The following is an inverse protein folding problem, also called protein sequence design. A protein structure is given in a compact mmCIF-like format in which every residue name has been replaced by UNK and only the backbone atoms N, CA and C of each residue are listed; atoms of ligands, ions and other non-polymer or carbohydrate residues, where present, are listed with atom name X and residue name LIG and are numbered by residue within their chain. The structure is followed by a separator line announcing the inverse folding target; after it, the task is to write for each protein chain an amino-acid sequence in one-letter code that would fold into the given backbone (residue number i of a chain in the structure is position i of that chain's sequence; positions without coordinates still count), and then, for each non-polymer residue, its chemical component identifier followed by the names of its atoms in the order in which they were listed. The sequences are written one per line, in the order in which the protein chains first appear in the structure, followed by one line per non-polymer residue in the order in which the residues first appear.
data_IF_916718763997
#
_entry.id   IF_916718763997
#
_cell.length_a   1.000
_cell.length_b   1.000
_cell.length_c   1.000
_cell.angle_alpha   90.00
_cell.angle_beta   90.00
_cell.angle_gamma   90.00
#
_symmetry.space_group_name_H-M   'P 1'
#
loop_
_entity.id
_entity.type
_entity.pdbx_description
1 polymer ?
#
# COMPACT_ATOMS: atom_id res chain seq x y z
N UNK A 1 22.99 -14.61 3.74
CA UNK A 1 21.51 -14.80 3.64
C UNK A 1 20.78 -14.54 4.81
N UNK A 2 19.81 -13.83 4.81
CA UNK A 2 18.73 -13.68 5.87
C UNK A 2 17.49 -14.12 5.90
N UNK A 3 16.95 -15.10 6.62
CA UNK A 3 15.38 -15.39 6.37
C UNK A 3 15.08 -14.68 7.83
N UNK A 4 13.69 -13.84 7.61
CA UNK A 4 13.00 -12.83 8.83
C UNK A 4 11.58 -12.96 8.53
N UNK A 5 11.21 -13.37 9.50
CA UNK A 5 9.26 -12.77 9.07
C UNK A 5 9.04 -11.69 9.78
N UNK A 6 10.11 -10.78 10.10
CA UNK A 6 10.16 -9.10 10.22
C UNK A 6 10.39 -8.18 9.28
N UNK A 7 9.00 -7.83 8.43
CA UNK A 7 9.11 -7.44 7.29
C UNK A 7 9.90 -5.83 7.61
N UNK A 8 10.38 -5.57 8.88
CA UNK A 8 11.19 -4.47 9.42
C UNK A 8 12.55 -4.56 9.44
N UNK A 9 13.16 -5.59 9.39
CA UNK A 9 14.38 -5.77 9.17
C UNK A 9 14.66 -6.15 8.17
N UNK A 10 13.93 -6.75 7.17
CA UNK A 10 14.26 -7.12 5.72
C UNK A 10 13.98 -5.66 4.82
N UNK A 11 13.35 -4.98 5.49
CA UNK A 11 13.43 -3.95 5.03
C UNK A 11 14.75 -2.53 4.84
N UNK A 12 15.21 -3.02 6.32
CA UNK A 12 16.00 -2.18 6.71
C UNK A 12 17.63 -2.36 6.54
N UNK A 13 17.95 -3.77 6.29
CA UNK A 13 19.00 -5.09 6.26
C UNK A 13 19.60 -5.28 4.45
N UNK A 14 18.37 -5.58 4.08
CA UNK A 14 18.93 -6.08 2.94
C UNK A 14 18.63 -5.27 1.77
N UNK A 15 19.67 -5.11 0.27
CA UNK A 15 19.92 -4.82 -0.61
C UNK A 15 18.92 -5.87 -1.41
N UNK A 16 18.12 -6.99 -1.39
CA UNK A 16 17.19 -7.65 -2.21
C UNK A 16 16.35 -8.50 -1.39
N UNK A 17 14.97 -8.34 -1.54
CA UNK A 17 13.83 -9.28 -0.75
C UNK A 17 13.54 -10.45 -1.55
N UNK A 18 13.25 -11.22 -1.16
CA UNK A 18 12.37 -12.32 -1.83
C UNK A 18 11.11 -12.64 -1.14
N UNK A 19 9.94 -12.97 -1.20
CA UNK A 19 8.64 -12.89 -0.98
C UNK A 19 8.50 -14.88 -0.77
N UNK A 20 8.19 -15.65 0.03
CA UNK A 20 8.35 -16.74 -0.38
C UNK A 20 6.64 -17.49 0.16
N UNK A 21 5.67 -17.54 -0.64
CA UNK A 21 4.27 -18.18 -0.09
C UNK A 21 4.33 -19.73 -0.97
N UNK A 22 3.89 -20.71 -0.09
CA UNK A 22 3.54 -22.06 -0.66
C UNK A 22 4.67 -22.39 -0.83
N UNK A 23 5.86 -22.43 -0.80
CA UNK A 23 6.95 -23.21 -0.77
C UNK A 23 7.62 -22.36 -2.45
N UNK A 24 7.25 -21.15 -2.71
CA UNK A 24 7.27 -20.76 -4.32
C UNK A 24 7.58 -19.21 -4.17
N UNK A 25 9.13 -18.84 -4.43
CA UNK A 25 8.93 -17.21 -5.20
C UNK A 25 7.81 -16.63 -5.62
N UNK A 26 6.90 -15.06 -4.88
CA UNK A 26 6.04 -15.00 -5.54
C UNK A 26 6.26 -13.50 -5.68
N UNK A 27 7.58 -12.81 -5.23
CA UNK A 27 7.87 -11.60 -5.64
C UNK A 27 9.55 -11.16 -5.51
N UNK A 28 10.34 -11.12 -5.95
CA UNK A 28 11.90 -10.46 -5.61
C UNK A 28 12.30 -9.19 -6.51
N UNK A 29 13.10 -8.51 -5.77
CA UNK A 29 13.16 -7.52 -6.43
C UNK A 29 14.52 -6.02 -4.93
N UNK A 30 14.70 -5.28 -5.38
CA UNK A 30 15.20 -4.26 -3.93
C UNK A 30 13.87 -3.96 -3.12
N UNK A 31 13.85 -3.78 -1.60
CA UNK A 31 12.68 -3.46 -0.84
C UNK A 31 11.93 -2.11 -1.24
N UNK A 32 12.51 -1.23 -1.91
CA UNK A 32 11.88 0.33 -2.57
C UNK A 32 10.90 -0.13 -3.58
N UNK A 33 11.58 -1.33 -4.48
CA UNK A 33 11.01 -1.73 -5.25
C UNK A 33 9.38 -2.86 -4.98
N UNK A 34 10.09 -3.54 -4.77
CA UNK A 34 8.54 -4.76 -3.66
C UNK A 34 7.78 -3.99 -2.66
N UNK A 35 8.01 -3.29 -1.67
CA UNK A 35 6.83 -2.22 -0.86
C UNK A 35 6.10 -1.67 -1.95
N UNK A 36 6.23 -1.40 -3.34
CA UNK A 36 5.82 -0.72 -4.52
C UNK A 36 5.29 0.82 -3.89
N UNK A 37 6.17 1.39 -2.98
CA UNK A 37 5.64 2.52 -2.20
C UNK A 37 5.83 3.92 -3.55
N UNK A 38 6.72 3.11 -4.40
CA UNK A 38 6.86 4.63 -5.26
C UNK A 38 5.53 4.56 -6.49
N UNK A 39 5.05 3.26 -6.95
CA UNK A 39 4.22 3.17 -7.66
C UNK A 39 2.98 2.11 -7.43
N UNK A 40 2.82 2.04 -5.78
CA UNK A 40 1.12 1.58 -5.50
C UNK A 40 0.12 2.44 -5.74
N UNK A 41 -1.07 2.54 -5.97
CA UNK A 41 -1.73 3.31 -5.72
C UNK A 41 -1.99 4.05 -4.43
N UNK A 42 -1.99 5.05 -4.45
CA UNK A 42 -2.04 5.66 -3.10
C UNK A 42 -3.58 5.77 -2.70
N UNK A 43 -4.10 5.42 -1.17
CA UNK A 43 -5.31 5.57 -0.96
C UNK A 43 -5.68 7.09 -0.53
N UNK A 44 -6.62 7.96 -0.69
CA UNK A 44 -6.99 8.96 -0.10
C UNK A 44 -8.26 8.91 0.38
N UNK A 45 -8.45 8.68 1.86
CA UNK A 45 -9.67 9.05 2.48
C UNK A 45 -10.27 10.24 2.99
N UNK A 46 -11.19 10.86 3.01
CA UNK A 46 -12.04 11.44 3.92
C UNK A 46 -13.26 11.66 3.86
N UNK A 47 -13.80 12.74 5.20
CA UNK A 47 -15.45 12.20 5.66
C UNK A 47 -15.64 13.40 4.49
N UNK A 48 -17.12 12.97 4.23
CA UNK A 48 -18.47 13.86 3.81
C UNK A 48 -19.16 14.95 4.39
N UNK A 49 -19.41 15.58 4.57
CA UNK A 49 -20.25 16.72 5.15
C UNK A 49 -21.51 16.10 6.29
N UNK A 50 -21.74 14.69 6.07
CA UNK A 50 -22.66 13.85 6.33
C UNK A 50 -21.73 13.17 7.71
N UNK A 51 -20.80 13.55 7.99
CA UNK A 51 -19.57 12.38 8.38
C UNK A 51 -19.23 11.31 7.74
N UNK A 52 -20.05 10.94 6.23
CA UNK A 52 -19.53 9.45 5.84
C UNK A 52 -18.04 9.54 5.23
N UNK A 53 -17.41 8.45 5.89
CA UNK A 53 -15.73 8.19 5.68
C UNK A 53 -16.64 7.64 4.16
N UNK A 54 -15.45 7.40 3.21
CA UNK A 54 -15.15 7.62 1.58
C UNK A 54 -13.75 7.15 1.65
N UNK A 55 -13.46 6.40 0.63
CA UNK A 55 -12.12 6.66 0.53
C UNK A 55 -11.65 6.03 -1.40
N UNK A 56 -10.88 6.50 -1.72
CA UNK A 56 -10.65 6.37 -3.70
C UNK A 56 -9.32 6.08 -3.38
N UNK A 57 -8.90 5.36 -4.37
CA UNK A 57 -7.68 4.45 -4.78
C UNK A 57 -7.21 5.22 -6.10
N UNK A 58 -6.10 5.79 -6.05
CA UNK A 58 -5.30 7.23 -7.09
C UNK A 58 -3.97 6.75 -7.27
N UNK A 59 -3.64 6.81 -8.48
CA UNK A 59 -1.96 7.33 -8.66
C UNK A 59 -1.71 8.42 -9.23
N UNK A 60 -2.47 9.45 -8.80
CA UNK A 60 -2.78 10.59 -8.84
C UNK A 60 -3.04 11.34 -7.27
N UNK A 61 -2.12 10.93 -6.08
CA UNK A 61 -2.97 11.23 -4.72
C UNK A 61 -2.82 13.36 -4.43
N UNK A 62 -1.99 13.95 -5.35
CA UNK A 62 -2.15 15.18 -5.54
C UNK A 62 -3.07 15.80 -6.02
N UNK A 63 -3.37 15.31 -7.45
CA UNK A 63 -4.57 15.77 -8.07
C UNK A 63 -6.10 15.31 -7.47
N UNK A 64 -6.34 14.45 -7.02
CA UNK A 64 -7.03 14.09 -6.44
C UNK A 64 -7.86 14.98 -5.02
N UNK A 65 -6.21 15.16 -4.24
CA UNK A 65 -6.83 16.10 -2.58
C UNK A 65 -6.87 17.50 -3.38
N UNK A 66 -6.22 17.81 -4.78
CA UNK A 66 -6.45 19.53 -5.22
C UNK A 66 -8.36 19.45 -5.57
N UNK A 67 -8.58 18.18 -6.29
CA UNK A 67 -10.19 18.14 -6.59
C UNK A 67 -10.95 18.34 -5.12
N UNK A 68 -10.63 17.57 -4.28
CA UNK A 68 -11.22 17.42 -2.91
C UNK A 68 -11.60 18.58 -2.40
N UNK A 69 -10.16 19.67 -2.61
CA UNK A 69 -10.04 20.80 -2.04
C UNK A 69 -10.79 22.01 -2.55
N UNK A 70 -11.15 22.09 -4.00
CA UNK A 70 -12.20 22.53 -4.64
C UNK A 70 -13.37 22.43 -3.93
N UNK A 71 -13.82 21.14 -3.70
CA UNK A 71 -15.34 21.02 -3.43
C UNK A 71 -15.44 20.78 -1.78
N UNK A 72 -14.30 21.28 -1.03
CA UNK A 72 -14.40 21.33 0.68
C UNK A 72 -13.86 22.63 1.13
N UNK A 73 -13.95 24.04 0.29
CA UNK A 73 -13.52 25.20 0.12
C UNK A 73 -12.07 24.94 0.87
N UNK A 74 -11.34 24.05 0.38
CA UNK A 74 -9.91 23.77 1.19
C UNK A 74 -9.46 23.10 2.31
N UNK A 75 -11.10 23.07 2.83
CA UNK A 75 -10.45 22.10 4.62
C UNK A 75 -11.30 20.78 4.07
N UNK A 76 -10.59 19.45 3.72
CA UNK A 76 -10.94 18.19 3.67
C UNK A 76 -11.29 17.44 4.96
N UNK A 77 -12.50 17.60 5.21
CA UNK A 77 -12.45 16.73 6.81
C UNK A 77 -11.35 15.07 6.49
N UNK A 78 -11.16 15.38 8.08
CA UNK A 78 -10.28 13.80 8.09
C UNK A 78 -9.23 13.51 7.21
N UNK A 79 -9.11 13.95 6.28
CA UNK A 79 -8.00 14.16 4.94
C UNK A 79 -6.69 13.02 5.59
N UNK A 80 -6.60 11.66 4.72
CA UNK A 80 -5.43 10.80 5.14
C UNK A 80 -4.91 10.32 3.99
N UNK A 81 -3.64 10.45 3.43
CA UNK A 81 -3.37 10.10 2.50
C UNK A 81 -1.99 8.93 2.49
N UNK A 82 -2.67 8.06 2.40
CA UNK A 82 -1.48 6.78 2.52
C UNK A 82 -1.21 6.11 1.30
N UNK A 83 0.25 5.44 1.15
CA UNK A 83 0.49 3.97 0.31
C UNK A 83 0.52 2.90 0.88
N UNK A 84 0.21 1.88 0.14
CA UNK A 84 0.36 0.40 1.04
C UNK A 84 1.88 0.13 1.42
N UNK A 85 1.48 -0.19 2.74
CA UNK A 85 3.13 -0.77 3.56
C UNK A 85 3.81 -2.12 2.47
N UNK A 86 4.92 -2.52 2.67
CA UNK A 86 5.59 -4.00 2.35
C UNK A 86 4.37 -5.15 2.95
N UNK A 87 3.91 -4.88 4.15
CA UNK A 87 3.79 -5.42 5.69
C UNK A 87 1.80 -5.89 4.29
N UNK A 88 1.00 -4.90 3.67
CA UNK A 88 0.09 -4.97 2.90
C UNK A 88 -0.04 -6.09 1.31
N UNK A 89 1.18 -5.26 1.29
CA UNK A 89 1.75 -5.95 -0.11
C UNK A 89 1.62 -7.90 -0.13
N UNK A 90 2.40 -7.78 1.36
CA UNK A 90 2.82 -9.17 1.91
C UNK A 90 1.45 -9.95 1.70
N UNK A 91 0.48 -8.98 2.55
CA UNK A 91 -0.73 -9.62 3.01
C UNK A 91 -1.43 -10.16 1.85
N UNK A 92 -1.26 -9.10 0.72
CA UNK A 92 -2.36 -8.95 -0.65
C UNK A 92 -1.66 -10.80 -1.40
N UNK A 93 -0.36 -10.67 -1.82
CA UNK A 93 0.42 -11.45 -2.28
C UNK A 93 -0.14 -13.18 -1.67
N UNK A 94 -0.42 -12.98 -0.24
CA UNK A 94 -0.54 -14.40 0.55
C UNK A 94 -1.96 -15.38 0.14
N UNK A 95 -2.62 -13.58 0.68
CA UNK A 95 -4.32 -14.02 0.38
C UNK A 95 -4.66 -13.84 -1.12
N UNK A 96 -4.02 -13.67 -2.32
CA UNK A 96 -4.06 -13.98 -3.74
C UNK A 96 -3.59 -15.60 -3.85
N UNK A 97 -2.04 -16.41 -3.33
CA UNK A 97 -1.97 -17.59 -3.90
C UNK A 97 -2.80 -18.70 -2.35
N UNK A 98 -3.74 -18.39 -1.59
CA UNK A 98 -4.48 -18.73 -0.62
C UNK A 98 -5.76 -19.29 -1.69
N UNK A 99 -5.83 -18.60 -2.49
CA UNK A 99 -7.10 -18.65 -3.35
C UNK A 99 -7.50 -19.41 -4.55
N UNK A 100 -6.18 -19.55 -4.83
CA UNK A 100 -5.92 -20.72 -5.79
C UNK A 100 -6.34 -22.28 -5.99
N UNK A 101 -6.82 -22.57 -4.52
CA UNK A 101 -6.70 -23.81 -4.55
C UNK A 101 -8.27 -24.67 -4.18
N UNK A 102 -9.08 -23.69 -4.32
CA UNK A 102 -10.87 -24.16 -3.70
C UNK A 102 -11.43 -24.55 -5.61
#
# INVERSE_FOLDING_TARGET
ILTTHYLEEAEALADRLAVIAAGRVVAEGAPASLAGRAQARATVHWAEADGTARSEETDTPTRTVAGLAARFDGEIPELRVSRPTLEDVYLRLIGLAGSEDK
#
